data_IF_496009815275
#
_entry.id   IF_496009815275
#
_cell.length_a   1.000
_cell.length_b   1.000
_cell.length_c   1.000
_cell.angle_alpha   90.00
_cell.angle_beta   90.00
_cell.angle_gamma   90.00
#
_symmetry.space_group_name_H-M   'P 1'
#
loop_
_entity.id
_entity.type
_entity.pdbx_description
1 polymer ?
#
# COMPACT_ATOMS: atom_id res chain seq x y z
N UNK A 1 2.18 29.62 49.08
CA UNK A 1 1.09 30.78 48.75
C UNK A 1 1.17 31.44 47.20
N UNK A 2 0.34 31.05 46.59
CA UNK A 2 -0.98 30.44 46.87
C UNK A 2 -1.13 29.59 45.48
N UNK A 3 -2.29 28.39 45.54
CA UNK A 3 -3.08 27.58 44.78
C UNK A 3 -3.85 28.36 43.71
N UNK A 4 -3.61 28.30 42.55
CA UNK A 4 -4.25 28.25 41.28
C UNK A 4 -5.27 27.09 41.34
N UNK A 5 -6.44 27.75 40.17
CA UNK A 5 -8.12 26.62 40.69
C UNK A 5 -7.64 25.97 39.93
N UNK A 6 -8.45 24.56 40.22
CA UNK A 6 -8.37 23.66 39.19
C UNK A 6 -9.77 23.65 37.88
N UNK A 7 -9.90 25.05 37.47
CA UNK A 7 -11.31 24.93 36.70
C UNK A 7 -10.67 25.25 35.56
N UNK A 8 -9.19 25.42 35.07
CA UNK A 8 -9.16 26.32 33.59
C UNK A 8 -8.51 24.93 32.76
N UNK A 9 -8.33 23.89 33.25
CA UNK A 9 -7.78 22.07 32.45
C UNK A 9 -8.99 22.61 30.88
N UNK A 10 -8.80 22.74 29.93
CA UNK A 10 -9.15 22.47 28.52
C UNK A 10 -9.87 21.26 28.60
N UNK A 11 -11.06 20.34 29.31
CA UNK A 11 -11.75 19.27 28.52
C UNK A 11 -11.79 18.64 27.02
N UNK A 12 -10.47 18.35 26.52
CA UNK A 12 -10.49 17.66 25.43
C UNK A 12 -11.87 16.38 25.51
N UNK A 13 -13.04 16.95 24.80
CA UNK A 13 -13.83 15.53 24.27
C UNK A 13 -12.92 14.93 23.68
N UNK A 14 -13.19 13.87 24.40
CA UNK A 14 -13.02 12.44 23.93
C UNK A 14 -14.31 12.30 22.90
N UNK A 15 -14.31 12.99 21.45
CA UNK A 15 -15.45 12.18 20.62
C UNK A 15 -14.75 11.20 19.80
N UNK A 16 -14.62 10.36 20.19
CA UNK A 16 -14.56 8.88 19.63
C UNK A 16 -14.16 7.70 20.19
N UNK A 17 -15.03 7.46 21.31
CA UNK A 17 -14.97 6.14 21.99
C UNK A 17 -15.94 5.85 22.41
N UNK A 18 -17.02 4.33 21.21
CA UNK A 18 -18.24 4.19 21.21
C UNK A 18 -18.64 3.67 22.87
N UNK A 19 -20.13 4.09 23.01
CA UNK A 19 -20.64 4.21 24.65
C UNK A 19 -20.22 2.99 25.21
N UNK A 20 -20.12 2.82 26.87
CA UNK A 20 -19.95 1.89 27.44
C UNK A 20 -20.78 0.54 27.66
N UNK A 21 -21.30 0.16 26.71
CA UNK A 21 -22.82 -0.91 26.84
C UNK A 21 -23.00 -2.07 25.81
N UNK A 22 -21.84 -2.53 25.07
CA UNK A 22 -22.21 -3.86 24.48
C UNK A 22 -20.26 -4.42 24.27
N UNK A 23 -19.88 -5.56 25.16
CA UNK A 23 -18.84 -6.25 24.87
C UNK A 23 -19.49 -7.09 23.97
N UNK A 24 -19.15 -6.52 22.65
CA UNK A 24 -18.47 -7.35 21.45
C UNK A 24 -17.62 -8.16 22.07
N UNK A 25 -18.17 -9.82 21.77
CA UNK A 25 -17.27 -10.75 22.18
C UNK A 25 -15.50 -10.51 20.80
N UNK A 26 -14.92 -10.56 21.54
CA UNK A 26 -13.14 -10.25 20.83
C UNK A 26 -13.36 -11.67 19.62
N UNK A 27 -12.92 -11.30 18.73
CA UNK A 27 -12.66 -12.54 17.30
C UNK A 27 -11.43 -13.39 18.07
N UNK A 28 -11.34 -14.86 18.54
CA UNK A 28 -11.08 -15.33 18.42
C UNK A 28 -9.74 -15.42 17.25
N UNK A 29 -8.21 -15.87 17.47
CA UNK A 29 -7.33 -15.67 16.74
C UNK A 29 -6.46 -16.91 17.04
N UNK A 30 -5.86 -17.61 16.51
CA UNK A 30 -5.11 -18.50 16.66
C UNK A 30 -3.48 -18.31 16.14
N UNK A 31 -3.18 -17.91 15.39
CA UNK A 31 -1.68 -17.51 14.97
C UNK A 31 -1.64 -16.01 14.15
N UNK A 32 -0.73 -15.27 14.18
CA UNK A 32 -0.20 -14.04 13.39
C UNK A 32 1.10 -14.11 12.91
N UNK A 33 1.14 -14.67 11.26
CA UNK A 33 2.02 -14.85 10.57
C UNK A 33 3.00 -13.28 10.14
N UNK A 34 3.68 -12.64 10.78
CA UNK A 34 4.34 -11.64 9.96
C UNK A 34 5.26 -12.53 8.89
N UNK A 35 5.02 -12.06 7.43
CA UNK A 35 5.70 -12.50 6.28
C UNK A 35 6.22 -11.44 5.61
N UNK A 36 7.54 -12.01 5.48
CA UNK A 36 8.23 -11.27 4.44
C UNK A 36 8.90 -11.35 3.39
N UNK A 37 8.28 -11.11 1.88
CA UNK A 37 8.65 -11.46 0.76
C UNK A 37 9.92 -11.28 0.51
N UNK A 38 10.71 -12.41 -0.08
CA UNK A 38 12.13 -11.54 -0.57
C UNK A 38 12.71 -12.40 -1.43
N UNK A 39 13.06 -11.55 -2.69
CA UNK A 39 13.97 -12.14 -3.74
C UNK A 39 15.79 -12.07 -3.34
N UNK A 40 16.04 -11.57 -2.31
CA UNK A 40 17.36 -11.53 -1.91
C UNK A 40 18.50 -11.02 -2.51
N UNK A 41 18.20 -9.84 -3.30
CA UNK A 41 18.94 -9.31 -4.06
C UNK A 41 19.86 -8.43 -3.39
N UNK A 42 19.05 -7.63 -2.30
CA UNK A 42 19.44 -6.73 -1.38
C UNK A 42 19.96 -7.15 0.17
N UNK A 43 20.73 -7.40 0.40
CA UNK A 43 21.21 -7.47 1.43
C UNK A 43 21.47 -6.77 2.32
N UNK A 44 21.25 -5.34 2.28
CA UNK A 44 20.97 -4.63 3.60
C UNK A 44 19.46 -4.62 3.99
N UNK A 45 18.98 -4.49 2.90
CA UNK A 45 17.21 -4.74 2.84
C UNK A 45 16.96 -5.63 3.84
N UNK A 46 17.56 -7.27 3.38
CA UNK A 46 17.11 -7.84 4.19
C UNK A 46 17.59 -8.17 5.64
N UNK A 47 18.77 -7.95 5.97
CA UNK A 47 19.30 -7.64 7.21
C UNK A 47 18.12 -6.76 8.11
N UNK A 48 17.70 -5.27 7.21
CA UNK A 48 16.45 -4.56 8.16
C UNK A 48 15.17 -5.69 8.44
N UNK A 49 15.09 -6.59 7.41
CA UNK A 49 13.85 -7.10 7.99
C UNK A 49 13.80 -7.94 8.47
N UNK A 50 15.49 -8.73 9.19
CA UNK A 50 15.74 -9.95 9.71
C UNK A 50 15.70 -9.04 11.41
N UNK A 51 16.32 -7.96 11.61
CA UNK A 51 15.94 -7.52 12.90
C UNK A 51 14.81 -7.08 13.15
N UNK A 52 13.63 -7.33 12.69
CA UNK A 52 11.98 -7.31 12.86
C UNK A 52 12.05 -8.24 13.98
N UNK A 53 12.56 -9.61 13.82
CA UNK A 53 12.07 -10.91 14.62
C UNK A 53 11.78 -10.97 15.79
N UNK A 54 12.53 -9.96 16.67
CA UNK A 54 12.09 -9.16 18.01
C UNK A 54 10.69 -8.97 18.35
N UNK A 55 9.54 -8.73 17.00
CA UNK A 55 8.28 -8.49 17.14
C UNK A 55 7.41 -9.80 17.75
N UNK A 56 7.63 -10.90 17.71
CA UNK A 56 7.52 -12.24 18.12
C UNK A 56 7.29 -12.57 19.80
N UNK A 57 8.17 -11.39 20.15
CA UNK A 57 7.95 -11.45 21.62
C UNK A 57 6.56 -10.83 22.03
N UNK A 58 6.37 -10.47 21.39
CA UNK A 58 4.96 -9.17 21.64
C UNK A 58 3.99 -10.28 22.14
N UNK A 59 3.76 -11.77 21.46
CA UNK A 59 2.74 -12.75 21.64
C UNK A 59 2.89 -14.13 21.36
N UNK A 60 2.66 -15.25 21.92
CA UNK A 60 3.31 -16.43 22.02
C UNK A 60 2.88 -17.17 20.38
N UNK A 61 1.85 -16.54 20.01
CA UNK A 61 0.69 -16.84 18.78
C UNK A 61 1.61 -16.34 17.90
N UNK A 62 2.85 -15.31 17.81
CA UNK A 62 3.05 -14.59 16.53
C UNK A 62 4.10 -15.49 16.17
N UNK A 63 4.58 -15.59 14.79
CA UNK A 63 5.89 -15.83 13.97
C UNK A 63 6.33 -14.91 12.91
N UNK A 64 7.78 -14.45 12.94
CA UNK A 64 8.36 -13.89 11.77
C UNK A 64 9.14 -14.59 10.87
N UNK A 65 8.10 -14.63 9.53
CA UNK A 65 8.57 -15.55 8.31
C UNK A 65 9.27 -15.04 7.61
N UNK A 66 10.48 -15.53 6.62
CA UNK A 66 11.07 -14.68 5.35
C UNK A 66 10.52 -15.78 4.39
N UNK A 67 10.06 -15.47 3.50
CA UNK A 67 9.51 -15.99 1.99
C UNK A 67 10.64 -16.09 1.07
N UNK A 68 11.31 -16.98 0.69
CA UNK A 68 12.08 -16.30 -0.70
C UNK A 68 12.02 -17.66 -1.50
N UNK A 69 12.28 -18.05 -3.09
CA UNK A 69 12.65 -18.69 -3.91
C UNK A 69 13.75 -19.15 -3.79
N UNK A 70 14.36 -20.95 -3.62
CA UNK A 70 15.12 -21.76 -4.48
C UNK A 70 15.85 -21.10 -4.73
N UNK A 71 17.20 -21.07 -4.85
CA UNK A 71 18.35 -20.48 -5.37
C UNK A 71 18.59 -19.12 -5.70
N UNK A 72 17.95 -18.15 -4.68
CA UNK A 72 17.77 -16.89 -4.95
C UNK A 72 18.93 -16.26 -3.62
N UNK A 73 19.10 -14.98 -4.02
CA UNK A 73 20.49 -14.36 -3.25
C UNK A 73 20.23 -14.48 -1.63
N UNK A 74 19.02 -14.74 -1.36
CA UNK A 74 18.80 -15.18 0.22
C UNK A 74 18.57 -16.61 0.10
N UNK A 75 18.73 -16.89 -0.19
CA UNK A 75 18.47 -18.43 -0.38
C UNK A 75 20.12 -19.21 0.08
N UNK A 76 21.22 -18.65 -0.62
CA UNK A 76 22.27 -18.81 -1.25
C UNK A 76 22.89 -18.92 -0.02
N UNK A 77 22.89 -17.55 0.71
CA UNK A 77 23.57 -16.77 2.04
C UNK A 77 23.06 -17.26 3.17
N UNK A 78 22.10 -17.78 3.72
CA UNK A 78 21.03 -17.44 4.92
C UNK A 78 21.23 -18.96 5.05
N UNK A 79 21.95 -19.66 5.99
CA UNK A 79 21.66 -20.67 7.11
C UNK A 79 22.04 -20.03 8.66
N UNK A 80 22.56 -18.65 8.44
CA UNK A 80 22.69 -18.31 10.25
C UNK A 80 21.75 -17.06 10.52
N UNK A 81 21.25 -17.25 11.77
CA UNK A 81 20.57 -16.05 12.62
C UNK A 81 19.15 -16.97 12.87
N UNK A 82 18.86 -17.48 13.22
CA UNK A 82 17.57 -17.76 14.05
C UNK A 82 16.36 -17.42 13.44
N UNK A 83 16.12 -16.90 12.46
CA UNK A 83 14.67 -16.71 11.80
C UNK A 83 13.86 -17.54 10.83
N UNK A 84 13.09 -17.98 11.00
CA UNK A 84 12.44 -19.11 9.88
C UNK A 84 12.10 -18.62 8.65
N UNK A 85 12.90 -19.10 8.06
CA UNK A 85 12.87 -18.90 6.28
C UNK A 85 12.19 -20.33 5.62
N UNK A 86 11.01 -19.90 4.56
CA UNK A 86 10.72 -20.40 3.88
C UNK A 86 10.97 -20.53 2.36
N UNK A 87 12.23 -21.59 1.94
CA UNK A 87 12.25 -21.85 0.70
C UNK A 87 11.15 -21.93 -0.48
N UNK A 88 10.94 -21.87 -1.41
CA UNK A 88 9.94 -21.81 -2.47
C UNK A 88 11.09 -22.81 -2.93
N UNK A 89 10.30 -24.39 -3.85
CA UNK A 89 11.05 -25.03 -4.18
C UNK A 89 11.08 -24.49 -5.57
N UNK A 90 12.29 -24.83 -6.33
CA UNK A 90 11.96 -24.66 -7.70
C UNK A 90 11.24 -25.74 -8.89
N UNK A 91 10.70 -26.94 -8.29
CA UNK A 91 9.68 -27.65 -8.56
C UNK A 91 8.02 -27.50 -8.60
N UNK A 92 8.03 -26.04 -7.30
CA UNK A 92 6.60 -25.97 -7.33
C UNK A 92 6.09 -25.01 -8.57
N UNK A 93 5.59 -25.55 -9.18
CA UNK A 93 4.74 -24.91 -10.34
C UNK A 93 3.11 -24.56 -10.29
N UNK A 94 3.07 -23.19 -9.26
CA UNK A 94 1.20 -23.58 -9.83
C UNK A 94 0.89 -22.60 -11.04
N UNK A 95 -0.21 -23.47 -11.41
CA UNK A 95 -0.94 -23.06 -12.93
C UNK A 95 -0.90 -21.91 -13.08
N UNK A 96 -0.98 -21.00 -12.43
CA UNK A 96 -1.15 -19.00 -13.04
C UNK A 96 0.10 -18.38 -12.12
N UNK A 97 -0.33 -18.69 -11.10
CA UNK A 97 1.02 -17.69 -10.26
C UNK A 97 2.87 -17.58 -10.44
N UNK A 98 2.80 -16.79 -11.07
CA UNK A 98 4.53 -15.90 -10.96
C UNK A 98 4.88 -15.48 -9.89
N UNK A 99 6.12 -15.14 -9.69
CA UNK A 99 7.23 -14.39 -8.99
C UNK A 99 6.51 -13.80 -7.33
N UNK A 100 6.03 -12.60 -6.85
CA UNK A 100 5.25 -13.46 -5.44
C UNK A 100 3.74 -13.43 -5.40
N UNK A 101 3.31 -13.52 -5.92
CA UNK A 101 1.88 -14.60 -6.16
C UNK A 101 2.47 -16.11 -5.90
N UNK A 102 3.37 -16.74 -6.89
CA UNK A 102 3.87 -17.93 -6.58
C UNK A 102 4.08 -18.47 -5.04
N UNK A 103 5.31 -17.57 -4.36
CA UNK A 103 5.66 -17.60 -3.36
C UNK A 103 4.73 -17.65 -2.14
N UNK A 104 4.07 -16.58 -2.33
CA UNK A 104 2.63 -16.33 -1.39
C UNK A 104 1.58 -17.89 -1.64
N UNK A 105 1.19 -18.13 -2.33
CA UNK A 105 0.38 -19.19 -2.60
C UNK A 105 0.93 -20.82 -2.40
N UNK A 106 2.61 -20.88 -2.21
CA UNK A 106 3.24 -21.74 -2.06
C UNK A 106 3.37 -21.87 -0.04
N UNK A 107 3.34 -20.71 0.01
CA UNK A 107 3.19 -20.40 1.91
C UNK A 107 1.56 -20.92 2.27
N UNK A 108 1.01 -20.03 1.44
CA UNK A 108 -0.32 -21.04 1.87
C UNK A 108 -0.60 -22.28 2.03
N UNK A 109 -0.34 -23.02 0.87
CA UNK A 109 -0.52 -24.50 0.85
C UNK A 109 0.45 -25.36 1.99
N UNK A 110 1.71 -24.66 1.84
CA UNK A 110 2.67 -25.12 3.34
C UNK A 110 1.77 -24.75 4.31
N UNK A 111 1.76 -24.05 4.88
CA UNK A 111 0.95 -23.70 6.31
C UNK A 111 -0.32 -24.50 6.60
N UNK A 112 -0.75 -24.47 5.71
CA UNK A 112 -2.62 -25.10 5.82
C UNK A 112 -3.30 -23.74 6.77
N UNK A 113 -3.19 -22.89 6.81
CA UNK A 113 -3.57 -21.58 7.25
C UNK A 113 -5.57 -22.00 7.75
N UNK A 114 -5.42 -22.11 9.05
CA UNK A 114 -6.95 -22.16 9.66
C UNK A 114 -7.50 -20.95 9.45
N UNK A 115 -8.51 -20.77 9.28
CA UNK A 115 -9.75 -19.75 8.96
C UNK A 115 -9.39 -18.75 10.18
N UNK A 116 -8.62 -19.00 11.27
CA UNK A 116 -8.54 -17.82 12.48
C UNK A 116 -7.11 -17.62 12.65
N UNK A 117 -6.60 -17.95 11.47
CA UNK A 117 -4.57 -17.51 11.56
C UNK A 117 -4.84 -16.58 10.71
N UNK A 118 -3.66 -15.50 10.61
CA UNK A 118 -3.62 -14.23 10.27
C UNK A 118 -2.57 -13.80 9.22
N UNK A 119 -2.20 -13.72 8.45
CA UNK A 119 -0.84 -13.16 7.45
C UNK A 119 -0.73 -11.82 7.62
N UNK A 120 0.35 -10.99 8.30
CA UNK A 120 0.78 -9.69 7.53
C UNK A 120 1.41 -10.00 6.89
N UNK A 121 1.53 -9.68 5.41
CA UNK A 121 2.20 -9.85 4.51
C UNK A 121 2.94 -8.47 3.73
N UNK A 122 4.52 -8.52 4.17
CA UNK A 122 5.21 -7.44 3.83
C UNK A 122 6.30 -7.45 2.78
N UNK A 123 6.72 -6.22 2.31
CA UNK A 123 7.39 -6.49 1.36
C UNK A 123 8.73 -6.43 1.73
N UNK A 124 9.96 -7.08 1.01
CA UNK A 124 11.44 -6.66 1.63
C UNK A 124 12.16 -5.44 2.35
N UNK A 125 11.41 -4.52 1.49
CA UNK A 125 11.96 -3.19 2.58
C UNK A 125 10.78 -2.67 3.64
N UNK A 126 10.06 -3.25 3.75
CA UNK A 126 8.80 -2.74 4.89
C UNK A 126 9.49 -2.92 5.82
N UNK A 127 9.52 -2.02 6.99
CA UNK A 127 9.72 -2.25 8.26
C UNK A 127 8.16 -1.56 9.16
N UNK A 128 8.19 -2.51 10.38
CA UNK A 128 6.73 -2.76 11.04
C UNK A 128 7.62 -2.28 12.59
N UNK A 129 6.56 -1.73 13.71
CA UNK A 129 7.10 -1.06 14.70
C UNK A 129 6.18 -2.11 15.42
N UNK A 130 6.49 -2.16 17.79
CA UNK A 130 5.91 -2.54 18.20
C UNK A 130 4.34 -2.02 18.05
N UNK A 131 3.97 -0.66 18.08
CA UNK A 131 2.52 -0.24 17.85
C UNK A 131 1.88 -1.00 16.78
N UNK A 132 2.59 -1.05 15.18
CA UNK A 132 1.52 -1.44 14.12
C UNK A 132 1.29 -3.18 14.40
N UNK A 133 2.14 -3.67 14.92
CA UNK A 133 1.78 -5.43 15.32
C UNK A 133 0.65 -5.35 16.26
N UNK A 134 0.59 -4.48 17.03
CA UNK A 134 -0.34 -4.71 18.27
C UNK A 134 -1.91 -3.66 17.60
N UNK A 135 -1.67 -3.16 16.75
CA UNK A 135 -2.69 -2.24 15.67
C UNK A 135 -3.41 -3.51 14.89
N UNK A 136 -2.35 -4.44 14.09
CA UNK A 136 -2.85 -5.41 14.01
C UNK A 136 -4.09 -6.17 14.78
N UNK A 137 -3.46 -6.90 15.51
CA UNK A 137 -3.82 -7.92 16.86
C UNK A 137 -4.88 -6.72 17.26
N UNK A 138 -5.26 -5.44 17.83
CA UNK A 138 -6.11 -5.20 17.85
C UNK A 138 -7.53 -4.70 16.86
N UNK A 139 -7.30 -4.55 15.83
CA UNK A 139 -8.02 -4.89 14.67
C UNK A 139 -8.64 -6.25 14.33
N UNK A 140 -7.54 -7.41 14.51
CA UNK A 140 -8.34 -8.70 14.58
C UNK A 140 -9.46 -8.87 15.01
N UNK A 141 -8.78 -8.18 16.99
CA UNK A 141 -9.69 -8.98 17.71
C UNK A 141 -11.43 -8.14 17.37
N UNK A 142 -11.53 -6.64 17.51
CA UNK A 142 -11.83 -5.62 17.64
C UNK A 142 -12.63 -5.33 17.01
N UNK A 143 -12.31 -5.62 15.14
CA UNK A 143 -13.09 -5.07 13.94
C UNK A 143 -13.71 -6.72 13.41
N UNK A 144 -13.93 -7.72 14.26
CA UNK A 144 -14.80 -9.07 13.84
C UNK A 144 -15.34 -8.96 12.49
N UNK A 145 -15.73 -7.56 11.88
CA UNK A 145 -16.89 -7.35 10.69
C UNK A 145 -15.99 -7.45 9.26
N UNK A 146 -14.15 -7.20 9.22
CA UNK A 146 -13.60 -7.15 8.58
C UNK A 146 -12.25 -8.46 8.66
N UNK A 147 -12.27 -8.81 7.30
CA UNK A 147 -11.42 -10.38 6.98
C UNK A 147 -10.15 -9.89 6.57
N UNK A 148 -9.94 -8.71 6.37
CA UNK A 148 -9.11 -8.13 5.51
C UNK A 148 -8.48 -6.75 5.92
N UNK A 149 -7.36 -6.13 6.07
CA UNK A 149 -6.85 -5.10 7.03
C UNK A 149 -5.69 -3.96 5.98
N UNK A 150 -5.79 -3.34 6.03
CA UNK A 150 -4.14 -2.27 5.67
C UNK A 150 -4.23 -0.84 6.48
N UNK A 151 -3.46 -0.45 6.36
CA UNK A 151 -3.30 1.08 7.03
C UNK A 151 -2.14 2.23 5.75
N UNK A 152 -1.49 3.22 6.56
CA UNK A 152 -0.48 4.01 6.08
C UNK A 152 0.54 3.56 5.58
N UNK A 153 1.46 3.40 4.63
CA UNK A 153 2.84 3.25 4.21
C UNK A 153 3.87 4.74 4.01
N UNK A 154 4.60 5.08 4.71
CA UNK A 154 5.44 5.88 4.42
C UNK A 154 6.53 5.51 3.91
N UNK A 155 7.37 6.27 2.65
CA UNK A 155 8.33 6.25 1.92
C UNK A 155 9.58 6.84 3.11
N UNK A 156 9.80 6.81 3.71
CA UNK A 156 10.80 7.72 4.36
C UNK A 156 11.96 6.99 5.71
N UNK A 157 11.94 5.27 5.15
CA UNK A 157 13.05 4.91 6.01
C UNK A 157 14.53 5.66 5.13
N UNK A 158 14.89 5.05 4.03
CA UNK A 158 16.49 5.13 3.73
C UNK A 158 16.29 6.13 2.70
N UNK A 159 17.51 6.52 2.84
CA UNK A 159 17.71 7.50 1.68
C UNK A 159 16.70 9.00 1.61
N UNK A 160 15.79 9.22 2.30
CA UNK A 160 14.34 10.33 2.23
C UNK A 160 15.24 11.54 2.70
N UNK A 161 14.56 12.14 1.35
CA UNK A 161 15.00 13.22 0.57
C UNK A 161 16.22 13.64 -0.01
N UNK A 162 16.86 12.05 -0.03
CA UNK A 162 18.30 11.93 -0.51
C UNK A 162 18.09 12.81 -1.93
N UNK A 163 16.91 12.50 -2.71
CA UNK A 163 16.69 13.06 -3.95
C UNK A 163 14.37 13.49 -3.96
N UNK A 164 14.77 15.11 -3.55
CA UNK A 164 13.62 15.37 -3.49
C UNK A 164 12.44 15.73 -4.73
N UNK A 165 13.06 15.19 -5.97
CA UNK A 165 11.98 14.65 -7.12
C UNK A 165 11.28 13.28 -6.71
N UNK A 166 11.98 12.31 -6.62
CA UNK A 166 11.54 11.13 -6.47
C UNK A 166 10.66 11.10 -4.94
N UNK A 167 11.12 11.09 -4.05
CA UNK A 167 10.43 11.70 -2.30
C UNK A 167 9.31 12.10 -2.68
N UNK A 168 9.28 13.28 -3.14
CA UNK A 168 7.90 13.73 -3.39
C UNK A 168 6.76 12.91 -4.40
N UNK A 169 8.06 12.28 -5.51
CA UNK A 169 7.03 11.32 -6.15
C UNK A 169 6.40 10.09 -5.00
N UNK A 170 6.69 9.78 -4.55
CA UNK A 170 6.37 8.88 -2.86
C UNK A 170 5.32 9.47 -2.12
N UNK A 171 5.64 10.61 -1.84
CA UNK A 171 4.50 11.49 -0.73
C UNK A 171 3.13 11.43 -1.72
N UNK A 172 2.94 11.53 -2.60
CA UNK A 172 2.00 11.39 -3.79
C UNK A 172 1.52 10.09 -2.85
N UNK A 173 1.66 9.02 -2.89
CA UNK A 173 1.15 7.24 -2.49
C UNK A 173 0.71 7.89 -0.80
N UNK A 174 1.66 8.35 0.09
CA UNK A 174 1.09 8.61 1.35
C UNK A 174 0.05 9.47 1.58
N UNK A 175 -0.30 10.42 0.64
CA UNK A 175 -1.34 11.62 0.48
C UNK A 175 -2.53 10.59 0.18
N UNK A 176 -2.36 9.60 -0.81
CA UNK A 176 -3.76 8.79 -1.12
C UNK A 176 -3.97 7.57 -0.19
N UNK A 177 -2.81 7.10 0.80
CA UNK A 177 -3.09 6.46 1.85
C UNK A 177 -4.02 7.30 2.93
N UNK A 178 -3.73 8.50 3.72
CA UNK A 178 -4.26 9.62 4.05
C UNK A 178 -5.79 9.58 3.23
N UNK A 179 -6.24 9.44 1.75
CA UNK A 179 -7.38 10.45 1.55
C UNK A 179 -8.32 9.08 1.01
N UNK A 180 -7.97 8.66 -0.33
CA UNK A 180 -8.93 7.72 -1.02
C UNK A 180 -8.89 6.52 -0.37
N UNK A 181 -7.32 5.63 0.31
CA UNK A 181 -7.60 4.36 0.54
C UNK A 181 -8.32 4.20 2.47
N UNK A 182 -7.86 5.50 3.08
CA UNK A 182 -8.65 5.47 4.12
C UNK A 182 -9.71 5.93 3.91
N UNK A 183 -10.56 6.27 3.73
CA UNK A 183 -11.73 6.45 3.03
C UNK A 183 -12.98 4.93 2.87
N UNK A 184 -11.54 4.41 1.63
CA UNK A 184 -12.45 3.44 1.33
C UNK A 184 -12.71 2.12 2.02
N UNK A 185 -11.36 2.03 3.24
CA UNK A 185 -11.18 1.12 4.00
C UNK A 185 -11.90 1.18 5.39
N UNK A 186 -11.94 2.82 5.51
CA UNK A 186 -13.07 3.03 6.92
C UNK A 186 -14.28 3.61 7.17
N UNK A 187 -14.92 3.55 5.85
CA UNK A 187 -16.04 4.25 5.43
C UNK A 187 -17.12 3.21 4.63
N UNK A 188 -16.72 2.77 3.47
CA UNK A 188 -16.96 2.01 2.35
C UNK A 188 -16.75 0.46 2.24
N UNK A 189 -15.35 0.45 3.10
CA UNK A 189 -15.09 -1.38 3.01
C UNK A 189 -14.48 -2.24 2.03
N UNK A 190 -14.82 -1.48 0.72
CA UNK A 190 -13.99 -2.35 -0.21
C UNK A 190 -12.69 -1.55 -0.68
N UNK A 191 -12.39 -2.48 -1.80
CA UNK A 191 -11.24 -2.14 -2.16
C UNK A 191 -11.12 -1.51 -3.84
N UNK A 192 -11.83 -0.20 -3.89
CA UNK A 192 -11.93 0.25 -5.43
C UNK A 192 -11.30 0.01 -5.95
N UNK A 193 -9.57 1.41 -5.49
CA UNK A 193 -9.02 2.21 -6.23
C UNK A 193 -7.03 1.41 -6.48
N UNK A 194 -7.04 0.40 -5.69
CA UNK A 194 -6.06 -0.49 -5.46
C UNK A 194 -6.17 -1.37 -4.24
N UNK A 195 -5.25 -1.85 -3.95
CA UNK A 195 -4.79 -2.34 -2.29
C UNK A 195 -3.07 -2.07 -2.99
N UNK A 196 -2.05 -2.55 -1.70
CA UNK A 196 -1.20 -2.46 -1.28
C UNK A 196 -0.62 -3.73 -1.06
N UNK A 197 0.55 -3.93 -1.84
CA UNK A 197 0.80 -5.74 -1.79
C UNK A 197 2.12 -5.81 -0.80
N UNK A 198 2.19 -4.59 0.53
CA UNK A 198 2.62 -4.62 1.62
C UNK A 198 1.58 -3.90 2.64
N UNK A 199 2.14 -3.86 3.93
CA UNK A 199 1.10 -3.84 4.60
C UNK A 199 -0.45 -4.57 4.55
N UNK A 200 -0.35 -5.29 4.35
CA UNK A 200 -1.67 -5.94 3.70
C UNK A 200 -2.25 -7.29 4.69
N UNK A 201 -2.86 -7.24 5.59
CA UNK A 201 -3.10 -7.99 7.00
C UNK A 201 -4.40 -9.02 6.16
N UNK A 202 -4.15 -10.19 6.34
CA UNK A 202 -5.35 -11.48 5.49
C UNK A 202 -5.43 -12.07 6.47
N UNK A 203 -6.73 -12.89 6.29
CA UNK A 203 -7.34 -14.02 7.35
C UNK A 203 -6.75 -15.17 6.55
N UNK A 204 -6.63 -16.56 7.04
CA UNK A 204 -6.17 -17.56 6.59
C UNK A 204 -7.56 -18.23 5.88
N UNK A 205 -8.98 -17.91 6.24
CA UNK A 205 -10.08 -18.10 5.80
C UNK A 205 -10.18 -17.11 4.23
N UNK A 206 -10.01 -15.74 4.45
CA UNK A 206 -9.74 -15.30 3.32
C UNK A 206 -8.95 -15.73 1.86
N UNK A 207 -7.62 -16.04 2.24
CA UNK A 207 -6.43 -16.40 1.57
C UNK A 207 -6.81 -17.97 0.80
N UNK A 208 -7.36 -18.91 2.00
CA UNK A 208 -8.03 -20.05 1.37
C UNK A 208 -9.20 -20.10 0.11
N UNK A 209 -10.07 -19.52 0.08
CA UNK A 209 -10.98 -18.63 -0.36
C UNK A 209 -10.85 -18.18 -1.85
N UNK A 210 -9.50 -17.51 -1.87
CA UNK A 210 -9.69 -16.37 -3.08
C UNK A 210 -8.22 -16.95 -4.01
N UNK A 211 -7.47 -17.64 -2.75
CA UNK A 211 -5.94 -18.10 -3.38
C UNK A 211 -4.85 -16.62 -4.05
N UNK A 212 -3.78 -17.23 -4.15
CA UNK A 212 -2.86 -16.61 -4.68
C UNK A 212 -2.27 -16.98 -6.14
N UNK A 213 -3.04 -18.09 -6.30
CA UNK A 213 -2.75 -18.57 -7.89
C UNK A 213 -3.48 -17.76 -9.25
N UNK A 214 -2.82 -16.59 -9.15
CA UNK A 214 -3.22 -15.53 -10.35
C UNK A 214 -1.82 -15.19 -11.21
N UNK A 215 -2.05 -15.00 -12.65
CA UNK A 215 -1.19 -14.43 -13.50
C UNK A 215 -1.23 -13.02 -13.38
N UNK A 216 -2.00 -12.30 -12.95
CA UNK A 216 -2.32 -10.90 -12.33
C UNK A 216 -0.96 -10.25 -11.95
N UNK A 217 -0.36 -9.31 -12.70
CA UNK A 217 0.98 -8.79 -12.30
C UNK A 217 0.41 -7.70 -10.88
N UNK A 218 -0.62 -7.42 -10.82
CA UNK A 218 -0.86 -6.43 -9.72
C UNK A 218 -1.76 -7.59 -8.56
N UNK A 219 -0.88 -8.90 -8.27
CA UNK A 219 -1.77 -9.79 -7.36
C UNK A 219 -2.90 -9.35 -5.78
N UNK A 220 -1.97 -8.13 -5.51
CA UNK A 220 -2.63 -7.24 -4.38
C UNK A 220 -3.70 -7.03 -4.76
N UNK A 221 -3.89 -6.46 -5.80
CA UNK A 221 -5.35 -5.49 -5.75
C UNK A 221 -6.18 -6.62 -6.69
N UNK A 222 -5.57 -7.30 -7.19
CA UNK A 222 -6.62 -8.60 -7.52
C UNK A 222 -6.99 -9.52 -6.87
N UNK A 223 -5.96 -9.66 -5.93
CA UNK A 223 -6.80 -11.21 -4.62
C UNK A 223 -8.23 -9.89 -3.63
N UNK A 224 -7.18 -8.85 -3.72
CA UNK A 224 -8.58 -7.83 -2.62
C UNK A 224 -10.05 -7.79 -3.35
N UNK A 225 -9.92 -7.12 -4.91
CA UNK A 225 -11.65 -7.30 -5.32
C UNK A 225 -11.94 -8.18 -5.67
N UNK A 226 -11.04 -9.64 -5.69
CA UNK A 226 -12.07 -10.80 -5.53
C UNK A 226 -12.21 -11.25 -4.15
N UNK A 227 -11.88 -11.14 -3.45
CA UNK A 227 -12.36 -11.39 -1.59
C UNK A 227 -13.70 -10.24 -1.80
N UNK A 228 -13.71 -9.58 -2.01
CA UNK A 228 -14.85 -8.48 -1.72
C UNK A 228 -15.98 -9.03 -2.83
N UNK A 229 -15.63 -9.21 -4.56
CA UNK A 229 -16.66 -9.39 -5.26
C UNK A 229 -16.97 -10.49 -5.46
N UNK A 230 -16.32 -11.45 -5.01
CA UNK A 230 -16.56 -13.17 -5.64
C UNK A 230 -16.82 -13.48 -4.14
N UNK A 231 -16.45 -13.48 -2.91
CA UNK A 231 -16.64 -13.94 -1.18
C UNK A 231 -17.46 -12.59 -0.76
N UNK A 232 -17.84 -11.72 -1.00
CA UNK A 232 -18.32 -10.80 -0.05
C UNK A 232 -17.46 -9.90 1.13
N UNK A 233 -16.16 -10.65 1.46
CA UNK A 233 -15.61 -10.02 2.04
C UNK A 233 -14.76 -8.53 2.42
N UNK A 234 -14.87 -8.24 3.48
CA UNK A 234 -14.55 -6.76 3.51
C UNK A 234 -13.31 -6.38 4.11
N UNK A 235 -12.69 -5.11 3.78
CA UNK A 235 -11.31 -4.49 4.10
C UNK A 235 -11.85 -3.20 5.41
N UNK A 236 -11.21 -3.20 5.74
CA UNK A 236 -10.95 -2.73 7.77
C UNK A 236 -9.36 -1.67 7.29
N UNK A 237 -9.71 -0.17 7.56
CA UNK A 237 -8.10 0.67 7.98
C UNK A 237 -7.68 0.10 9.66
N UNK A 238 -6.31 -0.51 9.23
CA UNK A 238 -6.01 -0.43 10.71
C UNK A 238 -5.40 1.04 10.96
N UNK A 239 -5.25 1.30 12.20
CA UNK A 239 -4.84 2.81 12.82
C UNK A 239 -3.59 2.55 12.94
N UNK A 240 -2.23 2.47 12.07
CA UNK A 240 -1.08 2.31 11.82
C UNK A 240 -0.66 2.78 10.59
N UNK A 241 0.42 3.11 10.84
CA UNK A 241 1.90 3.27 9.58
C UNK A 241 3.07 2.13 9.53
N UNK A 242 3.33 1.95 8.41
CA UNK A 242 4.46 1.13 8.27
C UNK A 242 5.43 1.66 7.54
N UNK A 243 6.79 2.05 7.12
CA UNK A 243 8.27 2.47 6.42
C UNK A 243 8.20 1.45 5.64
N UNK A 244 8.48 2.51 4.28
CA UNK A 244 9.37 1.57 3.58
C UNK A 244 10.37 2.77 2.59
N UNK A 245 11.48 2.16 2.08
CA UNK A 245 11.90 2.55 0.65
C UNK A 245 11.60 3.39 -0.54
N UNK A 246 11.93 4.36 -0.28
CA UNK A 246 11.87 5.31 -2.09
C UNK A 246 12.33 4.78 -3.10
N UNK A 247 11.59 4.52 -4.84
CA UNK A 247 13.04 4.23 -5.42
C UNK A 247 14.26 5.07 -5.67
N UNK A 248 15.27 3.99 -6.21
CA UNK A 248 16.15 5.33 -6.18
C UNK A 248 16.82 6.47 -7.64
N UNK A 249 16.05 5.63 -8.60
CA UNK A 249 15.97 6.20 -10.09
C UNK A 249 14.81 6.44 -10.68
N UNK A 250 14.88 7.61 -11.20
CA UNK A 250 13.61 7.93 -11.78
C UNK A 250 13.16 6.63 -12.79
N UNK A 251 14.09 6.00 -13.41
CA UNK A 251 13.31 5.13 -14.36
C UNK A 251 13.03 3.53 -14.01
N UNK A 252 13.57 3.08 -12.73
CA UNK A 252 13.20 2.47 -11.53
C UNK A 252 11.48 2.74 -11.54
N UNK A 253 11.47 4.08 -10.55
CA UNK A 253 9.87 4.74 -10.30
C UNK A 253 9.35 4.28 -11.75
N UNK A 254 9.47 4.79 -12.84
CA UNK A 254 8.54 4.78 -14.07
C UNK A 254 8.00 3.23 -14.60
N UNK A 255 9.07 2.61 -14.55
CA UNK A 255 9.02 1.08 -14.27
C UNK A 255 8.18 -0.06 -13.33
N UNK A 256 8.00 0.83 -11.85
CA UNK A 256 6.81 0.34 -10.88
C UNK A 256 5.69 0.93 -11.34
N UNK A 257 5.51 2.39 -11.61
CA UNK A 257 4.16 2.69 -12.11
C UNK A 257 3.71 1.81 -12.91
N UNK A 258 4.03 2.26 -14.48
CA UNK A 258 3.89 1.34 -15.35
C UNK A 258 3.57 -0.09 -15.12
N UNK A 259 4.04 -0.94 -14.54
CA UNK A 259 3.68 -2.70 -13.46
C UNK A 259 1.90 -2.17 -13.21
N UNK A 260 1.82 -0.98 -12.22
CA UNK A 260 0.55 -0.91 -11.46
C UNK A 260 -0.57 0.06 -12.69
N UNK A 261 -0.16 0.38 -13.21
CA UNK A 261 -0.64 1.32 -14.13
C UNK A 261 -1.57 -0.28 -15.07
N UNK A 262 -0.37 -1.13 -15.95
CA UNK A 262 -0.88 -2.30 -16.34
C UNK A 262 -1.67 -3.06 -15.75
N UNK A 263 -1.46 -3.37 -14.51
CA UNK A 263 -2.08 -4.61 -13.66
C UNK A 263 -3.61 -3.76 -12.98
N UNK A 264 -3.85 -2.75 -13.11
CA UNK A 264 -4.96 -1.85 -12.36
C UNK A 264 -5.86 -1.81 -14.02
N UNK A 265 -5.31 -1.67 -15.14
CA UNK A 265 -6.41 -2.10 -16.25
C UNK A 265 -7.03 -3.38 -16.54
N UNK A 266 -5.77 -4.56 -16.00
CA UNK A 266 -6.34 -5.76 -16.39
C UNK A 266 -7.12 -6.04 -14.94
N UNK A 267 -7.16 -5.72 -13.78
CA UNK A 267 -8.60 -5.68 -13.01
C UNK A 267 -9.71 -5.16 -13.15
N UNK A 268 -9.52 -3.90 -13.19
CA UNK A 268 -10.48 -2.80 -13.86
C UNK A 268 -10.97 -2.02 -12.37
N UNK A 269 -11.65 -0.69 -13.28
CA UNK A 269 -11.98 -0.25 -11.14
C UNK A 269 -13.44 -0.55 -10.13
N UNK A 270 -14.03 -1.52 -11.77
CA UNK A 270 -15.28 -2.06 -11.01
C UNK A 270 -15.63 -3.50 -11.83
N UNK A 271 -14.53 -3.98 -11.80
CA UNK A 271 -13.82 -6.12 -11.75
C UNK A 271 -14.78 -6.56 -12.64
N UNK A 272 -16.32 -5.69 -12.77
CA UNK A 272 -17.41 -6.81 -13.62
C UNK A 272 -18.18 -5.56 -14.90
N UNK A 273 -18.20 -4.46 -14.54
CA UNK A 273 -18.82 -3.84 -15.43
C UNK A 273 -18.72 -3.73 -17.24
N UNK A 274 -18.14 -5.03 -17.63
CA UNK A 274 -18.26 -5.64 -19.14
C UNK A 274 -19.36 -6.41 -19.14
N UNK A 275 -20.58 -6.05 -19.81
CA UNK A 275 -21.63 -7.35 -20.19
C UNK A 275 -21.04 -8.00 -20.62
N UNK A 276 -21.26 -9.55 -20.02
CA UNK A 276 -20.88 -10.82 -20.93
C UNK A 276 -19.50 -10.86 -21.80
N UNK A 277 -18.50 -10.78 -21.05
CA UNK A 277 -17.42 -11.74 -21.69
C UNK A 277 -16.50 -12.17 -21.13
N UNK A 278 -15.40 -13.47 -21.01
CA UNK A 278 -14.89 -14.00 -19.91
C UNK A 278 -13.42 -13.53 -20.04
N UNK A 279 -13.07 -14.18 -18.36
CA UNK A 279 -11.71 -14.24 -18.64
C UNK A 279 -10.81 -14.37 -19.39
N UNK A 280 -9.25 -13.48 -19.67
CA UNK A 280 -8.47 -13.17 -20.46
C UNK A 280 -9.00 -12.67 -21.95
N UNK A 281 -9.27 -11.03 -21.83
CA UNK A 281 -9.37 -10.24 -22.68
C UNK A 281 -8.16 -9.82 -22.99
N UNK A 282 -6.94 -9.11 -23.63
CA UNK A 282 -6.04 -8.42 -24.26
C UNK A 282 -5.80 -7.25 -23.48
N UNK A 283 -4.59 -7.49 -22.81
CA UNK A 283 -4.21 -6.72 -21.93
C UNK A 283 -3.64 -5.49 -22.34
N UNK A 284 -3.35 -5.29 -23.83
CA UNK A 284 -2.57 -4.48 -25.11
C UNK A 284 -4.45 -3.27 -25.34
N UNK A 285 -5.18 -3.44 -24.63
CA UNK A 285 -6.04 -2.32 -24.51
C UNK A 285 -6.97 -1.44 -22.83
N UNK A 286 -6.15 -0.24 -22.70
CA UNK A 286 -6.64 0.51 -21.68
C UNK A 286 -8.26 0.67 -21.61
N UNK A 287 -9.10 0.12 -20.56
CA UNK A 287 -10.24 0.92 -20.57
C UNK A 287 -10.59 2.47 -20.31
N UNK A 288 -11.33 2.56 -21.28
CA UNK A 288 -11.00 4.96 -21.38
C UNK A 288 -11.57 5.09 -20.22
N UNK A 289 -12.24 4.16 -19.12
CA UNK A 289 -12.57 4.85 -17.80
C UNK A 289 -11.33 4.45 -16.71
N UNK A 290 -10.37 4.07 -17.18
CA UNK A 290 -9.31 3.56 -16.37
C UNK A 290 -8.23 3.98 -16.52
N UNK A 291 -8.06 4.75 -17.55
CA UNK A 291 -7.19 5.65 -18.26
C UNK A 291 -7.37 6.96 -17.99
N UNK A 292 -9.03 7.29 -18.07
CA UNK A 292 -9.54 8.60 -17.61
C UNK A 292 -9.12 9.21 -16.16
N UNK A 293 -9.26 7.95 -15.12
CA UNK A 293 -9.09 7.52 -13.52
C UNK A 293 -7.58 8.28 -13.67
N UNK A 294 -6.63 7.33 -14.19
CA UNK A 294 -5.52 7.76 -13.85
C UNK A 294 -4.64 9.15 -14.63
N UNK A 295 -5.08 9.75 -15.87
CA UNK A 295 -5.29 10.52 -16.54
C UNK A 295 -5.63 11.96 -15.47
N UNK A 296 -6.69 11.92 -15.19
CA UNK A 296 -7.58 12.67 -14.27
C UNK A 296 -6.58 12.90 -12.71
N UNK A 297 -6.50 11.64 -12.56
CA UNK A 297 -6.11 11.95 -10.93
C UNK A 297 -4.05 11.56 -10.81
N UNK A 298 -3.79 11.71 -12.27
CA UNK A 298 -1.74 11.67 -12.22
C UNK A 298 -2.12 13.48 -12.70
N UNK A 299 -2.62 13.87 -14.08
CA UNK A 299 -2.15 15.16 -14.44
C UNK A 299 -2.94 16.30 -14.20
N UNK A 300 -3.50 15.98 -12.91
CA UNK A 300 -4.78 17.51 -12.21
C UNK A 300 -4.11 18.39 -12.45
N UNK A 301 -2.32 19.05 -11.72
CA UNK A 301 -2.57 20.14 -11.59
C UNK A 301 -1.76 21.04 -12.88
N UNK A 302 -1.64 19.66 -13.85
CA UNK A 302 -0.89 20.19 -14.97
C UNK A 302 -2.22 20.34 -16.02
N UNK A 303 -3.36 19.81 -15.74
CA UNK A 303 -4.20 19.98 -16.84
C UNK A 303 -5.10 21.21 -16.31
N UNK A 304 -4.95 21.39 -14.57
CA UNK A 304 -5.57 22.71 -14.36
C UNK A 304 -5.06 23.89 -14.93
N UNK A 305 -3.85 23.89 -14.70
CA UNK A 305 -2.96 24.62 -15.43
C UNK A 305 -2.87 25.11 -16.85
N UNK A 306 -2.97 23.90 -17.62
CA UNK A 306 -3.37 24.03 -19.01
C UNK A 306 -5.14 24.90 -19.22
N UNK A 307 -5.56 24.02 -18.74
CA UNK A 307 -7.16 24.78 -18.81
C UNK A 307 -7.55 26.40 -18.15
N UNK A 308 -6.61 26.76 -17.03
CA UNK A 308 -6.72 28.09 -16.65
C UNK A 308 -5.94 28.80 -18.08
N UNK A 309 -4.83 28.68 -18.12
CA UNK A 309 -3.78 29.20 -19.25
C UNK A 309 -4.80 29.04 -20.98
N UNK A 310 -5.46 28.05 -21.14
CA UNK A 310 -5.94 28.01 -22.33
C UNK A 310 -6.96 29.23 -22.55
N UNK A 311 -7.14 29.23 -23.94
CA UNK A 311 -8.27 30.94 -24.26
C UNK A 311 -9.53 29.80 -23.88
N UNK A 312 -10.11 28.80 -23.33
CA UNK A 312 -11.03 28.70 -23.13
C UNK A 312 -11.97 29.41 -22.10
N UNK A 313 -13.34 29.89 -22.81
CA UNK A 313 -14.37 30.49 -21.25
C UNK A 313 -15.04 29.34 -20.42
N UNK A 314 -13.94 29.34 -18.98
CA UNK A 314 -14.98 28.23 -18.40
C UNK A 314 -16.42 28.69 -17.53
N UNK A 315 -17.23 28.26 -17.53
CA UNK A 315 -18.41 28.91 -16.08
C UNK A 315 -17.82 29.21 -14.78
N UNK A 316 -18.34 29.67 -14.19
CA UNK A 316 -17.81 30.26 -12.95
C UNK A 316 -17.60 28.95 -12.17
N UNK A 317 -19.18 28.74 -11.59
CA UNK A 317 -19.47 27.63 -11.18
C UNK A 317 -18.08 26.58 -11.27
N UNK A 318 -17.66 26.28 -12.78
CA UNK A 318 -16.45 24.98 -13.33
C UNK A 318 -15.37 25.73 -12.69
N UNK A 319 -15.05 26.57 -13.05
CA UNK A 319 -13.58 27.75 -12.24
C UNK A 319 -13.71 27.40 -10.58
N UNK A 320 -14.86 27.79 -10.05
CA UNK A 320 -15.03 27.67 -8.36
C UNK A 320 -14.20 26.26 -8.07
N UNK A 321 -15.21 25.42 -8.68
CA UNK A 321 -14.79 23.79 -7.94
C UNK A 321 -13.26 23.67 -8.44
N UNK A 322 -12.35 23.79 -9.82
CA UNK A 322 -11.02 23.40 -9.93
C UNK A 322 -10.14 24.45 -9.25
N UNK A 323 -10.79 25.82 -8.17
CA UNK A 323 -9.71 26.49 -7.22
C UNK A 323 -9.93 25.43 -6.25
N UNK A 324 -11.90 25.57 -5.58
CA UNK A 324 -11.33 24.32 -4.26
C UNK A 324 -11.01 23.68 -4.19
N UNK A 325 -10.75 22.42 -5.61
CA UNK A 325 -9.69 21.55 -5.81
C UNK A 325 -8.28 21.64 -5.91
N UNK A 326 -7.66 22.54 -6.79
CA UNK A 326 -6.43 23.10 -6.27
C UNK A 326 -6.28 22.73 -4.64
N UNK A 327 -7.00 23.83 -4.19
CA UNK A 327 -6.60 24.24 -2.59
C UNK A 327 -6.21 22.85 -1.48
N UNK A 328 -7.82 22.06 -1.85
CA UNK A 328 -7.43 21.11 -1.25
C UNK A 328 -6.02 20.04 -1.43
N UNK A 329 -5.51 20.19 -3.20
CA UNK A 329 -4.51 19.17 -3.61
C UNK A 329 -3.40 19.54 -2.66
N UNK A 330 -3.41 21.03 -2.86
CA UNK A 330 -2.08 21.24 -1.88
C UNK A 330 -1.75 21.54 -0.55
N UNK A 331 -3.20 21.61 0.13
CA UNK A 331 -3.26 21.19 1.50
C UNK A 331 -3.12 20.29 1.59
N UNK A 332 -3.16 18.96 1.30
CA UNK A 332 -3.09 17.52 1.24
C UNK A 332 -1.70 17.22 1.13
N UNK A 333 -1.12 17.68 -0.17
CA UNK A 333 0.49 17.75 -0.15
C UNK A 333 1.08 18.24 0.99
N UNK A 334 1.06 19.46 1.10
CA UNK A 334 1.89 19.70 2.28
C UNK A 334 1.54 19.21 3.59
N UNK A 335 0.42 18.69 3.76
CA UNK A 335 0.05 17.53 5.05
C UNK A 335 0.52 16.35 5.32
N UNK A 336 0.42 16.04 3.74
CA UNK A 336 1.16 14.51 3.66
C UNK A 336 3.18 14.55 3.68
N UNK A 337 3.64 15.63 2.98
CA UNK A 337 4.84 16.42 3.18
C UNK A 337 5.06 16.66 5.30
N UNK A 338 4.24 17.29 5.68
CA UNK A 338 4.56 17.41 7.05
C UNK A 338 4.46 16.12 7.98
N UNK A 339 3.41 15.29 7.84
CA UNK A 339 3.31 13.71 8.47
C UNK A 339 4.23 12.99 7.99
N UNK A 340 5.16 13.05 7.10
CA UNK A 340 6.07 12.08 6.74
C UNK A 340 7.42 13.03 7.34
N UNK A 341 7.96 13.97 7.43
CA UNK A 341 9.06 14.90 7.89
C UNK A 341 8.86 14.78 9.03
N UNK A 342 7.84 14.48 9.91
CA UNK A 342 7.35 14.38 11.36
C UNK A 342 7.87 13.12 11.22
N UNK A 343 7.57 12.17 11.03
CA UNK A 343 7.79 10.58 11.33
C UNK A 343 9.10 10.27 10.97
N UNK A 344 9.80 10.83 10.09
CA UNK A 344 11.14 11.27 9.69
C UNK A 344 11.99 11.52 10.98
N UNK A 345 11.12 12.55 11.95
CA UNK A 345 12.40 12.91 13.19
C UNK A 345 13.05 14.16 12.74
N UNK A 346 12.86 14.99 11.26
CA UNK A 346 12.80 15.95 10.75
C UNK A 346 13.10 17.21 11.42
N UNK A 347 13.97 18.29 11.83
CA UNK A 347 13.92 19.46 12.78
C UNK A 347 12.84 20.49 11.85
N UNK A 348 11.77 21.06 12.81
CA UNK A 348 10.59 22.17 12.47
C UNK A 348 11.17 23.18 11.56
N UNK A 349 12.60 23.60 11.48
CA UNK A 349 12.24 24.40 10.14
C UNK A 349 12.30 23.90 8.98
N UNK A 350 12.92 22.23 9.05
CA UNK A 350 12.91 21.81 7.71
C UNK A 350 11.98 21.12 7.02
N UNK A 351 11.33 20.87 8.19
CA UNK A 351 9.59 20.54 7.72
C UNK A 351 9.01 22.07 6.92
N UNK A 352 9.18 22.94 7.74
CA UNK A 352 8.44 24.14 6.99
C UNK A 352 8.84 24.38 5.97
N UNK A 353 10.53 24.26 5.84
CA UNK A 353 10.79 24.26 4.16
C UNK A 353 10.36 23.48 3.51
N UNK A 354 10.00 22.17 3.58
CA UNK A 354 9.77 21.33 2.64
C UNK A 354 8.03 21.42 2.43
N UNK A 355 7.51 21.92 3.59
CA UNK A 355 6.19 22.20 3.13
C UNK A 355 5.63 23.15 2.80
N UNK A 356 6.29 24.27 2.43
CA UNK A 356 6.41 25.86 1.21
C UNK A 356 6.89 25.00 0.02
N UNK A 357 7.83 24.17 0.02
CA UNK A 357 8.31 23.42 -1.23
C UNK A 357 7.31 22.48 -2.13
N UNK A 358 6.05 22.20 -1.29
CA UNK A 358 5.64 21.46 -1.46
C UNK A 358 4.56 21.74 -2.91
N UNK A 359 3.71 22.81 -2.85
CA UNK A 359 3.21 23.06 -4.53
C UNK A 359 4.31 23.49 -5.73
N UNK A 360 5.06 23.21 -5.76
CA UNK A 360 6.25 23.50 -6.38
C UNK A 360 6.50 21.94 -6.89
N UNK A 361 6.69 20.85 -5.88
CA UNK A 361 7.54 19.45 -5.89
C UNK A 361 5.99 18.79 -6.28
N UNK A 362 5.06 19.08 -5.88
CA UNK A 362 3.70 18.27 -6.57
C UNK A 362 3.72 18.48 -7.96
N UNK A 363 3.49 19.37 -8.89
CA UNK A 363 4.01 19.99 -9.95
C UNK A 363 4.57 18.86 -10.69
N UNK A 364 6.07 18.67 -10.15
CA UNK A 364 6.88 18.12 -10.72
C UNK A 364 5.97 16.11 -10.55
N UNK A 365 6.02 16.27 -9.25
CA UNK A 365 5.31 14.91 -9.80
C UNK A 365 4.41 14.59 -10.14
N UNK A 366 3.51 15.49 -10.55
CA UNK A 366 2.77 15.04 -11.67
C UNK A 366 2.82 15.03 -12.99
N UNK A 367 4.21 15.54 -13.44
CA UNK A 367 4.67 15.38 -14.95
C UNK A 367 5.79 13.81 -14.67
N UNK A 368 6.03 13.67 -13.60
CA UNK A 368 6.56 12.03 -12.98
C UNK A 368 5.67 11.26 -13.54
N UNK A 369 4.05 11.27 -13.01
CA UNK A 369 3.22 10.68 -13.20
C UNK A 369 2.48 10.27 -14.51
N UNK A 370 2.39 11.48 -15.16
CA UNK A 370 2.20 11.94 -16.90
C UNK A 370 3.46 10.78 -17.39
N UNK A 371 4.81 11.26 -16.90
CA UNK A 371 5.33 10.04 -17.89
C UNK A 371 5.55 8.71 -18.07
N UNK A 372 4.93 8.25 -16.60
CA UNK A 372 4.63 7.17 -16.03
C UNK A 372 3.48 6.65 -17.13
N UNK A 373 2.31 7.56 -17.00
CA UNK A 373 1.54 7.06 -18.33
C UNK A 373 1.70 6.87 -19.47
N UNK A 374 2.65 7.62 -20.02
CA UNK A 374 2.53 7.82 -21.22
C UNK A 374 3.59 6.67 -21.58
N UNK A 375 4.89 6.18 -20.34
CA UNK A 375 5.92 5.36 -20.75
C UNK A 375 4.55 3.43 -20.57
N UNK A 376 3.28 3.52 -19.71
CA UNK A 376 2.74 2.32 -20.02
C UNK A 376 1.96 2.41 -21.15
N UNK A 377 1.58 3.24 -21.39
CA UNK A 377 1.03 3.58 -22.88
C UNK A 377 1.91 3.28 -24.23
N UNK A 378 2.99 3.81 -24.17
CA UNK A 378 3.90 3.09 -25.55
C UNK A 378 4.43 1.72 -25.56
N UNK A 379 4.67 1.78 -24.43
CA UNK A 379 5.28 0.28 -24.18
C UNK A 379 4.90 -0.41 -22.96
N UNK A 380 4.06 -0.91 -23.64
CA UNK A 380 2.64 -1.94 -22.68
C UNK A 380 3.77 -3.56 -21.94
N UNK A 381 3.34 -3.72 -20.71
CA UNK A 381 3.98 -4.83 -20.33
C UNK A 381 3.41 -6.19 -21.22
N UNK A 382 4.46 -6.55 -21.60
CA UNK A 382 4.23 -8.39 -22.15
C UNK A 382 4.07 -9.05 -20.79
N UNK A 383 2.68 -10.10 -20.59
CA UNK A 383 2.39 -11.49 -19.63
C UNK A 383 3.77 -12.20 -19.66
N UNK A 384 4.96 -11.91 -20.81
CA UNK A 384 6.30 -12.88 -20.39
C UNK A 384 7.22 -11.96 -19.59
N UNK A 385 7.23 -10.69 -19.39
CA UNK A 385 8.73 -10.07 -19.36
C UNK A 385 8.08 -8.86 -18.06
N UNK A 386 8.46 -9.64 -17.10
CA UNK A 386 8.72 -9.06 -15.31
C UNK A 386 9.86 -7.84 -15.34
N UNK A 387 9.81 -6.82 -15.06
CA UNK A 387 10.77 -6.15 -15.52
C UNK A 387 10.66 -5.82 -13.31
N UNK A 388 11.89 -6.42 -13.48
CA UNK A 388 11.97 -5.57 -11.42
C UNK A 388 13.08 -4.72 -11.47
N UNK A 389 12.48 -3.94 -10.15
CA UNK A 389 12.46 -2.58 -10.08
C UNK A 389 13.23 -2.88 -9.27
N UNK A 390 14.33 -2.11 -9.10
CA UNK A 390 15.37 -1.93 -8.43
C UNK A 390 15.33 -0.87 -6.96
N UNK A 391 14.76 -1.60 -5.70
CA UNK A 391 15.48 -0.57 -5.29
C UNK A 391 16.24 -0.74 -4.10
N UNK A 392 17.66 0.01 -3.96
CA UNK A 392 19.16 -0.09 -3.86
C UNK A 392 19.72 -0.77 -2.86
#
# INVERSE_FOLDING_TARGET
MDSLPASLRPRMKNECLPSPGRSRSERVWEKLYILVTTKGTNLETLERSRAMHHLETLDDRISFMILTDEGSGADTKQEDVGVSMIRVPKSFSPTKAKHKARAMEYFRLRMELGDNDWVLHLDEETIVDTHCVLSCISFIERAPEYDLGQGIIMYNTVNYWRNPFLTFAEISRVRDDLGRFQFMQSTLHLPLWGAHGSFFLVSGKVENAVTFNTDCITEDFWFANRAWWDHGFRIGHVPSVVREQSNWTLMDLLKQRRRWIAGNWEVGVFGKCGVGKPVCMDASRPQLTDVVSWFVLGCEPVLATVLRYSMVTIPHSLALVLKVHLLFNLFTYAFATFLSDLDAGLSPWIIAIHVLLSPVLAYIAGIIGLLALIYAVVRPISPDKFDIVKKG
#
